data_IF_313836939992
#
_entry.id   IF_313836939992
#
_cell.length_a   1.000
_cell.length_b   1.000
_cell.length_c   1.000
_cell.angle_alpha   90.00
_cell.angle_beta   90.00
_cell.angle_gamma   90.00
#
_symmetry.space_group_name_H-M   'P 1'
#
loop_
_entity.id
_entity.type
_entity.pdbx_description
1 polymer ?
#
# COMPACT_ATOMS: atom_id res chain seq x y z
N UNK A 1 39.27 44.86 13.84
CA UNK A 1 39.30 44.15 12.59
C UNK A 1 40.20 42.38 13.16
N UNK A 2 39.41 41.94 12.92
CA UNK A 2 38.45 41.30 12.33
C UNK A 2 37.68 39.79 12.62
N UNK A 3 36.35 39.58 13.32
CA UNK A 3 36.08 38.68 13.41
C UNK A 3 34.69 38.34 12.33
N UNK A 4 35.30 37.55 11.49
CA UNK A 4 34.62 37.27 10.33
C UNK A 4 33.10 35.75 10.72
N UNK A 5 32.23 35.98 10.54
CA UNK A 5 31.54 34.98 10.40
C UNK A 5 31.32 34.57 9.75
N UNK A 6 30.28 33.50 9.50
CA UNK A 6 29.06 32.47 8.79
C UNK A 6 28.27 31.74 9.58
N UNK A 7 27.16 32.00 9.47
CA UNK A 7 25.93 31.51 8.78
C UNK A 7 25.29 29.87 9.60
N UNK A 8 24.86 29.70 9.64
CA UNK A 8 23.13 29.91 9.69
C UNK A 8 22.57 28.01 9.09
N UNK A 9 21.83 27.96 9.64
CA UNK A 9 20.70 26.73 9.31
C UNK A 9 21.90 25.55 9.48
N UNK A 10 21.35 24.07 10.20
CA UNK A 10 20.01 23.19 9.63
C UNK A 10 19.16 22.85 11.23
N UNK A 11 17.75 23.20 10.53
CA UNK A 11 16.82 22.30 11.61
C UNK A 11 16.29 20.93 10.92
N UNK A 12 17.23 19.99 11.49
CA UNK A 12 16.87 18.63 11.85
C UNK A 12 15.91 18.50 12.57
N UNK A 13 14.34 18.91 12.09
CA UNK A 13 13.27 18.19 12.50
C UNK A 13 12.91 17.03 11.80
N UNK A 14 13.90 15.91 12.31
CA UNK A 14 13.63 14.49 12.23
C UNK A 14 12.74 13.84 12.78
N UNK A 15 11.15 14.21 11.80
CA UNK A 15 10.29 13.32 12.30
C UNK A 15 10.49 12.03 12.54
N UNK A 16 10.31 11.67 13.56
CA UNK A 16 10.05 10.05 14.11
C UNK A 16 8.76 9.14 13.20
N UNK A 17 9.70 7.97 12.56
CA UNK A 17 9.09 6.96 12.44
C UNK A 17 8.59 6.85 11.33
N UNK A 18 10.03 6.49 10.13
CA UNK A 18 9.47 5.30 9.05
C UNK A 18 10.78 3.98 9.75
N UNK A 19 9.70 3.04 9.94
CA UNK A 19 10.72 1.39 9.78
C UNK A 19 11.39 1.53 8.55
N UNK A 20 12.72 1.70 8.32
CA UNK A 20 13.05 1.86 7.46
C UNK A 20 13.88 0.27 6.85
N UNK A 21 12.35 -0.30 6.30
CA UNK A 21 13.07 -2.35 5.61
C UNK A 21 14.51 -1.77 5.24
N UNK A 22 15.46 -2.50 5.17
CA UNK A 22 16.31 -2.71 4.27
C UNK A 22 15.80 -3.09 2.55
N UNK A 23 16.89 -2.58 1.88
CA UNK A 23 16.65 -2.74 0.64
C UNK A 23 16.44 -4.14 0.35
N UNK A 24 16.87 -5.15 0.69
CA UNK A 24 17.34 -6.41 0.58
C UNK A 24 15.69 -7.13 0.65
N UNK A 25 15.32 -6.75 2.27
CA UNK A 25 13.55 -6.94 2.67
C UNK A 25 12.69 -6.45 1.71
N UNK A 26 12.82 -4.94 0.96
CA UNK A 26 11.57 -4.76 0.04
C UNK A 26 11.97 -5.16 -1.16
N UNK A 27 12.83 -5.76 -1.80
CA UNK A 27 13.20 -6.42 -2.96
C UNK A 27 12.11 -8.38 -2.52
N UNK A 28 12.51 -8.97 -1.40
CA UNK A 28 12.34 -9.60 -1.24
C UNK A 28 10.59 -10.21 -1.17
N UNK A 29 10.26 -8.97 -0.17
CA UNK A 29 8.84 -8.34 -0.03
C UNK A 29 7.71 -8.14 -1.20
N UNK A 30 8.21 -7.60 -2.78
CA UNK A 30 7.86 -7.24 -3.64
C UNK A 30 8.23 -8.58 -4.43
N UNK A 31 8.80 -9.63 -4.17
CA UNK A 31 8.99 -10.78 -5.40
C UNK A 31 7.79 -11.53 -4.93
N UNK A 32 7.62 -12.07 -3.62
CA UNK A 32 6.64 -12.46 -2.51
C UNK A 32 4.94 -11.81 -3.49
N UNK A 33 4.84 -10.72 -3.28
CA UNK A 33 3.82 -10.05 -3.66
C UNK A 33 3.34 -10.64 -5.10
N UNK A 34 4.76 -10.52 -6.20
CA UNK A 34 4.08 -10.57 -7.04
C UNK A 34 4.03 -12.57 -7.46
N UNK A 35 4.67 -13.33 -6.56
CA UNK A 35 4.00 -14.25 -6.64
C UNK A 35 2.56 -14.79 -6.31
N UNK A 36 2.25 -13.99 -4.92
CA UNK A 36 0.94 -13.91 -4.17
C UNK A 36 -0.18 -13.52 -4.62
N UNK A 37 -0.02 -12.44 -5.81
CA UNK A 37 -1.17 -11.44 -6.96
C UNK A 37 -0.98 -12.71 -7.95
N UNK A 38 -0.09 -13.91 -8.39
CA UNK A 38 -0.26 -14.55 -9.51
C UNK A 38 0.19 -13.78 -10.74
N UNK A 39 1.23 -13.16 -10.62
CA UNK A 39 1.64 -12.32 -11.97
C UNK A 39 1.93 -13.02 -12.82
N UNK A 40 1.73 -13.13 -13.97
CA UNK A 40 1.77 -13.15 -15.26
C UNK A 40 2.61 -12.38 -16.26
N UNK A 41 4.03 -12.59 -16.44
CA UNK A 41 4.75 -11.39 -17.14
C UNK A 41 4.75 -11.59 -18.33
N UNK A 42 4.19 -12.47 -19.06
CA UNK A 42 3.43 -12.84 -20.50
C UNK A 42 2.79 -11.90 -20.79
N UNK A 43 1.26 -11.90 -20.04
CA UNK A 43 0.15 -11.20 -20.30
C UNK A 43 0.34 -10.29 -19.67
N UNK A 44 1.06 -9.78 -18.73
CA UNK A 44 1.13 -8.79 -17.68
C UNK A 44 0.11 -8.70 -16.71
N UNK A 45 -0.82 -9.83 -16.50
CA UNK A 45 -1.95 -10.38 -15.51
C UNK A 45 -1.96 -10.83 -14.37
N UNK A 46 -2.55 -10.24 -13.46
CA UNK A 46 -2.79 -10.34 -12.15
C UNK A 46 -3.80 -10.39 -11.36
N UNK A 47 -4.09 -10.80 -9.98
CA UNK A 47 -4.72 -10.22 -8.88
C UNK A 47 -4.78 -8.79 -8.35
N UNK A 48 -5.84 -8.55 -7.65
CA UNK A 48 -5.43 -7.34 -7.36
C UNK A 48 -5.30 -7.43 -6.00
N UNK A 49 -5.68 -8.41 -5.64
CA UNK A 49 -5.42 -8.95 -4.16
C UNK A 49 -4.47 -10.21 -3.67
N UNK A 50 -4.09 -10.11 -2.87
CA UNK A 50 -3.29 -11.45 -2.00
C UNK A 50 -4.12 -12.52 -1.32
N UNK A 51 -3.85 -13.63 -0.92
CA UNK A 51 -4.54 -14.52 -0.12
C UNK A 51 -3.50 -14.50 1.19
N UNK A 52 -2.98 -13.40 1.73
CA UNK A 52 -2.31 -13.57 3.05
C UNK A 52 -3.21 -12.08 3.23
N UNK A 53 -4.10 -11.59 3.17
CA UNK A 53 -4.87 -10.59 3.54
C UNK A 53 -4.61 -9.07 3.18
N UNK A 54 -3.02 -8.69 2.96
CA UNK A 54 -2.02 -7.76 3.28
C UNK A 54 -2.87 -6.83 1.79
N UNK A 55 -3.34 -5.09 2.50
CA UNK A 55 -3.91 -4.23 1.43
C UNK A 55 -2.75 -2.63 1.55
N UNK A 56 -3.29 -1.96 1.13
CA UNK A 56 -2.85 -1.08 0.95
C UNK A 56 -1.41 -1.01 1.00
N UNK A 57 -0.95 0.19 1.92
CA UNK A 57 0.51 0.40 1.86
C UNK A 57 1.50 -0.09 2.80
N UNK A 58 0.55 -1.17 3.40
CA UNK A 58 1.42 -2.09 4.06
C UNK A 58 1.44 -3.83 3.14
N UNK A 59 1.24 -3.19 1.79
CA UNK A 59 2.32 -4.15 0.84
C UNK A 59 2.48 -3.49 0.14
N UNK A 60 3.38 -3.68 -0.70
CA UNK A 60 3.78 -2.84 -2.46
C UNK A 60 3.33 -2.66 -3.28
N UNK A 61 3.33 -2.17 -3.87
CA UNK A 61 2.56 -1.31 -5.13
C UNK A 61 2.55 -2.62 -5.99
N UNK A 62 1.37 -2.99 -6.49
CA UNK A 62 0.97 -3.71 -7.37
C UNK A 62 1.87 -3.29 -8.54
N UNK A 63 2.32 -4.08 -10.16
CA UNK A 63 2.79 -3.68 -11.44
C UNK A 63 2.09 -2.73 -12.22
N UNK A 64 0.68 -2.10 -11.85
CA UNK A 64 0.04 -0.85 -12.30
C UNK A 64 0.49 0.03 -11.59
N UNK A 65 1.28 -0.13 -10.70
CA UNK A 65 1.65 1.35 -9.53
C UNK A 65 0.32 1.15 -8.88
N UNK A 66 -0.72 1.03 -8.52
CA UNK A 66 -1.75 0.79 -7.46
C UNK A 66 -1.62 0.10 -6.21
N UNK A 67 -2.67 0.36 -5.54
CA UNK A 67 -2.56 0.01 -4.02
C UNK A 67 -3.60 -1.56 -4.06
N UNK A 68 -2.45 -2.69 -3.02
CA UNK A 68 -3.37 -3.82 -3.34
C UNK A 68 -4.73 -3.58 -2.45
N UNK A 69 -5.58 -4.31 -3.34
CA UNK A 69 -7.19 -4.36 -2.52
C UNK A 69 -6.88 -5.71 -1.96
N UNK A 70 -8.64 -5.69 -1.76
CA UNK A 70 -9.31 -6.86 -0.77
C UNK A 70 -10.37 -7.21 -1.72
N UNK A 71 -10.32 -8.67 -1.90
CA UNK A 71 -11.15 -9.39 -2.64
C UNK A 71 -12.72 -9.19 -2.47
N UNK A 72 -13.49 -8.30 -2.77
CA UNK A 72 -14.66 -7.66 -3.12
C UNK A 72 -15.56 -8.79 -2.88
N UNK A 73 -15.21 -10.00 -3.41
CA UNK A 73 -16.20 -11.62 -3.52
C UNK A 73 -15.94 -11.73 -2.61
N UNK A 74 -14.52 -12.07 -1.81
CA UNK A 74 -14.62 -12.56 -0.20
C UNK A 74 -15.60 -11.96 0.76
N UNK A 75 -15.53 -12.80 2.56
CA UNK A 75 -15.54 -12.77 3.11
C UNK A 75 -14.97 -11.07 3.63
N UNK A 76 -13.62 -11.23 3.36
CA UNK A 76 -12.71 -9.72 3.94
C UNK A 76 -12.88 -9.06 3.05
N UNK A 77 -14.27 -7.87 2.39
CA UNK A 77 -14.08 -7.03 1.35
C UNK A 77 -13.34 -5.58 1.47
N UNK A 78 -13.12 -5.29 2.67
CA UNK A 78 -12.68 -4.28 3.14
C UNK A 78 -11.26 -3.71 3.54
N UNK A 79 -10.03 -3.03 3.30
CA UNK A 79 -8.93 -3.06 3.64
C UNK A 79 -8.91 -2.06 4.82
N UNK A 80 -8.85 -2.19 5.88
CA UNK A 80 -8.53 -1.24 7.20
C UNK A 80 -7.29 -0.16 7.18
N UNK A 81 -7.42 0.82 8.17
CA UNK A 81 -5.94 1.55 7.84
C UNK A 81 -5.13 1.12 8.06
N UNK A 82 -4.88 0.02 8.69
CA UNK A 82 -4.03 -1.07 9.11
C UNK A 82 -3.02 -1.79 8.32
N UNK A 83 -3.57 -1.51 6.83
CA UNK A 83 -3.37 -2.24 5.77
C UNK A 83 -3.70 -4.12 5.85
N UNK A 84 -4.63 -4.36 6.49
CA UNK A 84 -5.52 -5.47 6.62
C UNK A 84 -6.71 -5.56 5.86
N UNK A 85 -7.38 -7.14 5.51
CA UNK A 85 -7.98 -7.00 4.87
C UNK A 85 -9.17 -8.11 6.29
N UNK A 86 -10.97 -6.95 5.76
CA UNK A 86 -11.64 -8.06 7.06
C UNK A 86 -12.94 -7.47 6.85
N UNK A 87 -13.76 -7.91 7.21
CA UNK A 87 -15.66 -7.15 7.24
C UNK A 87 -16.51 -6.66 8.72
N UNK A 88 -15.38 -6.28 9.57
CA UNK A 88 -16.03 -6.02 10.23
C UNK A 88 -15.43 -4.08 10.75
N UNK A 89 -16.79 -3.22 11.31
CA UNK A 89 -16.68 -2.34 11.79
C UNK A 89 -15.20 -1.68 11.73
N UNK A 90 -14.79 -1.85 12.05
CA UNK A 90 -12.99 -1.33 12.12
C UNK A 90 -11.95 -1.28 10.74
N UNK A 91 -12.59 -2.75 10.41
CA UNK A 91 -12.48 -2.79 8.93
C UNK A 91 -13.02 -2.10 7.71
N UNK A 92 -13.86 -1.51 7.90
CA UNK A 92 -15.09 -1.51 6.55
C UNK A 92 -15.62 0.05 7.20
N UNK A 93 -15.50 0.85 8.41
CA UNK A 93 -16.47 1.89 8.91
C UNK A 93 -15.55 3.02 9.51
N UNK A 94 -14.34 3.02 9.38
CA UNK A 94 -13.04 3.59 10.28
C UNK A 94 -12.22 4.86 8.99
N UNK A 95 -11.99 5.79 8.87
CA UNK A 95 -11.93 6.74 8.09
C UNK A 95 -11.24 6.86 7.08
N UNK A 96 -10.17 6.21 7.16
CA UNK A 96 -9.26 5.57 6.19
C UNK A 96 -9.82 4.20 5.73
N UNK A 97 -10.64 3.74 5.72
CA UNK A 97 -10.71 2.23 5.38
C UNK A 97 -11.35 1.99 3.77
N UNK A 98 -11.28 1.54 3.31
CA UNK A 98 -11.93 1.29 1.58
C UNK A 98 -12.68 -0.18 1.69
N UNK A 99 -14.30 -0.12 1.25
CA UNK A 99 -14.84 -1.22 1.19
C UNK A 99 -15.13 -1.54 -0.33
N UNK A 100 -14.47 -2.37 -0.49
CA UNK A 100 -14.01 -2.79 -2.20
C UNK A 100 -15.57 -3.42 -3.11
N UNK A 101 -16.60 -3.14 -2.31
CA UNK A 101 -17.59 -4.04 -2.51
C UNK A 101 -18.78 -2.57 -3.45
N UNK A 102 -18.13 -1.60 -2.64
CA UNK A 102 -18.97 -0.22 -2.92
C UNK A 102 -17.85 0.42 -4.31
N UNK A 103 -16.76 0.21 -4.12
CA UNK A 103 -15.98 0.68 -5.15
C UNK A 103 -16.26 0.25 -6.63
N UNK A 104 -16.88 0.50 -7.84
CA UNK A 104 -17.15 0.57 -8.29
C UNK A 104 -15.37 -0.33 -8.96
N UNK A 105 -15.59 -1.16 -10.24
CA UNK A 105 -13.99 -1.61 -11.02
C UNK A 105 -14.38 -0.80 -12.23
N UNK A 106 -12.97 -0.19 -12.10
CA UNK A 106 -12.50 1.38 -12.65
C UNK A 106 -12.79 1.36 -14.42
N UNK A 107 -13.31 0.97 -14.43
CA UNK A 107 -14.32 0.09 -16.22
C UNK A 107 -15.89 1.18 -16.40
N UNK A 108 -16.39 1.17 -15.52
CA UNK A 108 -17.80 2.04 -15.49
C UNK A 108 -18.03 3.32 -15.32
N UNK A 109 -16.45 4.71 -15.90
CA UNK A 109 -16.83 5.57 -15.58
C UNK A 109 -16.62 6.30 -17.35
N UNK A 110 -17.68 5.89 -17.83
CA UNK A 110 -17.68 6.63 -19.52
C UNK A 110 -18.93 6.86 -19.50
N UNK A 111 -19.46 8.01 -19.11
CA UNK A 111 -21.28 8.38 -19.68
C UNK A 111 -20.18 9.84 -20.20
#
# INVERSE_FOLDING_TARGET
ADAGGAAAEEAEAESEGSQGKSDDEQEQETKEQLQLIQYDERTKSFRRWRPDFKCGSMAPLLPDEESVECDAASTSPCCSSLGWCGSSKVHCKCPMCIDYRKEQPRHSQKR
#
